data_IF_723979937510
#
_entry.id   IF_723979937510
#
_cell.length_a   1.000
_cell.length_b   1.000
_cell.length_c   1.000
_cell.angle_alpha   90.00
_cell.angle_beta   90.00
_cell.angle_gamma   90.00
#
_symmetry.space_group_name_H-M   'P 1'
#
loop_
_entity.id
_entity.type
_entity.pdbx_description
1 polymer ?
#
# COMPACT_ATOMS: atom_id res chain seq x y z
N UNK A 1 20.04 -2.39 17.00
CA UNK A 1 20.52 -1.67 17.58
C UNK A 1 19.57 -0.97 16.59
N UNK A 2 18.18 -0.24 17.24
CA UNK A 2 17.50 0.70 16.75
C UNK A 2 18.11 1.84 15.97
N UNK A 3 18.11 1.75 14.63
CA UNK A 3 18.88 3.16 13.52
C UNK A 3 17.47 3.72 13.94
N UNK A 4 16.35 4.18 14.27
CA UNK A 4 15.23 4.95 14.12
C UNK A 4 14.93 5.47 15.41
N UNK A 5 14.78 6.49 15.50
CA UNK A 5 14.11 7.41 17.12
C UNK A 5 12.65 7.31 16.70
N UNK A 6 12.08 7.52 15.55
CA UNK A 6 10.66 7.14 15.83
C UNK A 6 10.18 6.71 14.40
N UNK A 7 9.25 5.25 14.57
CA UNK A 7 8.85 5.10 13.09
C UNK A 7 7.03 4.92 12.64
N UNK A 8 7.04 5.06 11.61
CA UNK A 8 5.67 5.33 11.46
C UNK A 8 5.53 4.03 10.17
N UNK A 9 3.99 3.51 10.24
CA UNK A 9 3.32 3.26 9.13
C UNK A 9 2.17 3.53 8.56
N UNK A 10 1.65 3.51 7.58
CA UNK A 10 0.53 3.67 7.18
C UNK A 10 -0.06 2.82 6.13
N UNK A 11 -1.78 2.50 6.93
CA UNK A 11 -2.37 1.33 5.92
C UNK A 11 -2.30 1.95 4.56
N UNK A 12 -3.46 1.13 3.58
CA UNK A 12 -3.72 1.68 2.34
C UNK A 12 -4.26 2.53 1.89
N UNK A 13 -4.26 3.51 0.86
CA UNK A 13 -4.55 4.97 0.45
C UNK A 13 -5.51 4.83 -0.47
N UNK A 14 -5.56 4.01 -1.66
CA UNK A 14 -5.96 3.64 -2.68
C UNK A 14 -6.35 5.02 -3.32
N UNK A 15 -5.71 6.44 -3.65
CA UNK A 15 -6.02 7.21 -4.46
C UNK A 15 -6.62 8.41 -3.69
N UNK A 16 -6.69 8.42 -2.10
CA UNK A 16 -7.27 9.44 -1.19
C UNK A 16 -6.12 10.46 -1.00
N UNK A 17 -5.45 11.17 -1.73
CA UNK A 17 -4.43 12.29 -1.84
C UNK A 17 -4.66 13.16 -0.61
N UNK A 18 -6.27 13.43 -0.04
CA UNK A 18 -6.29 14.79 0.83
C UNK A 18 -6.02 13.94 2.16
N UNK A 19 -6.23 12.88 2.36
CA UNK A 19 -6.85 11.86 3.42
C UNK A 19 -4.75 11.76 3.87
N UNK A 20 -4.28 11.25 2.57
CA UNK A 20 -2.96 11.25 2.35
C UNK A 20 -1.99 12.66 3.03
N UNK A 21 -2.39 13.80 2.56
CA UNK A 21 -1.66 15.41 2.91
C UNK A 21 -2.77 15.58 4.34
N UNK A 22 -3.36 15.14 4.95
CA UNK A 22 -3.54 15.48 6.43
C UNK A 22 -2.52 14.39 6.92
N UNK A 23 -2.61 12.98 6.88
CA UNK A 23 -2.00 12.16 7.50
C UNK A 23 -0.43 12.36 7.53
N UNK A 24 0.44 13.47 6.76
CA UNK A 24 1.72 13.80 6.74
C UNK A 24 2.19 14.85 7.65
N UNK A 25 0.98 15.80 7.65
CA UNK A 25 0.76 17.56 8.48
C UNK A 25 0.80 16.38 9.99
N UNK A 26 0.01 15.48 10.39
CA UNK A 26 -0.11 14.66 11.72
C UNK A 26 1.00 13.99 11.74
N UNK A 27 1.97 13.55 10.96
CA UNK A 27 3.41 12.78 11.21
C UNK A 27 4.36 13.70 11.49
N UNK A 28 4.49 15.16 10.53
CA UNK A 28 5.50 15.93 10.75
C UNK A 28 5.59 16.56 11.87
N UNK A 29 4.32 16.88 12.69
CA UNK A 29 3.52 17.74 13.99
C UNK A 29 4.47 16.17 15.16
N UNK A 30 3.85 15.34 14.95
CA UNK A 30 4.37 14.51 15.66
C UNK A 30 6.20 13.83 15.69
N UNK A 31 6.61 13.80 14.95
CA UNK A 31 8.14 13.80 14.76
C UNK A 31 8.85 15.34 15.03
N UNK A 32 8.18 16.36 15.29
CA UNK A 32 8.45 17.92 16.05
C UNK A 32 9.82 17.71 17.24
N UNK A 33 10.61 18.57 17.27
CA UNK A 33 11.27 17.92 18.34
C UNK A 33 12.28 16.75 19.18
N UNK A 34 11.69 15.78 17.85
CA UNK A 34 12.63 14.35 18.16
C UNK A 34 13.56 14.50 17.47
N UNK A 35 15.20 14.29 18.08
CA UNK A 35 16.47 14.17 17.12
C UNK A 35 16.45 12.75 16.27
N UNK A 36 17.56 12.86 15.85
CA UNK A 36 17.86 11.49 15.21
C UNK A 36 16.54 11.08 13.86
N UNK A 37 17.59 9.91 12.80
CA UNK A 37 17.00 9.25 11.78
C UNK A 37 15.40 8.84 12.36
N UNK A 38 14.36 8.93 11.48
CA UNK A 38 13.00 8.37 11.57
C UNK A 38 12.66 7.33 10.11
N UNK A 39 12.10 6.41 10.26
CA UNK A 39 11.45 6.01 9.34
C UNK A 39 9.61 5.97 9.27
N UNK A 40 9.58 5.73 7.95
CA UNK A 40 8.08 6.08 7.32
C UNK A 40 8.31 4.97 6.32
N UNK A 41 7.05 4.41 6.65
CA UNK A 41 6.87 3.31 5.90
C UNK A 41 5.29 2.83 5.25
N UNK A 42 4.64 2.88 3.96
CA UNK A 42 3.67 2.97 3.56
C UNK A 42 3.32 1.31 3.01
N UNK A 43 2.54 0.74 3.50
CA UNK A 43 2.09 -0.89 3.30
C UNK A 43 1.58 -1.49 1.81
N UNK A 44 1.75 0.14 0.86
CA UNK A 44 0.84 -0.71 -0.37
C UNK A 44 -0.64 0.12 -0.52
N UNK A 45 -0.99 -0.48 -1.81
CA UNK A 45 -2.15 0.12 -2.48
C UNK A 45 -2.46 1.46 -2.71
N UNK A 46 -1.67 1.94 -3.06
CA UNK A 46 -1.59 3.57 -3.78
C UNK A 46 -2.99 3.92 -4.72
N UNK A 47 -2.58 3.58 -5.36
CA UNK A 47 -3.49 3.12 -6.48
C UNK A 47 -5.09 2.45 -6.34
N UNK A 48 -5.79 2.61 -7.53
CA UNK A 48 -7.42 2.18 -7.84
C UNK A 48 -8.05 3.03 -7.05
N UNK A 49 -9.21 2.29 -7.22
CA UNK A 49 -10.56 2.69 -6.81
C UNK A 49 -10.84 4.10 -6.65
N UNK A 50 -10.08 5.24 -5.85
CA UNK A 50 -10.20 6.57 -5.43
C UNK A 50 -10.08 7.24 -6.83
N UNK A 51 -10.31 8.31 -6.44
CA UNK A 51 -10.14 9.73 -7.69
C UNK A 51 -8.77 10.35 -7.68
N UNK A 52 -7.84 10.56 -7.00
CA UNK A 52 -6.98 11.33 -7.32
C UNK A 52 -5.57 10.33 -7.24
N UNK A 53 -5.22 9.31 -7.98
CA UNK A 53 -4.45 8.46 -7.99
C UNK A 53 -3.01 8.43 -8.65
N UNK A 54 -2.93 9.39 -9.86
CA UNK A 54 -2.17 10.00 -9.84
C UNK A 54 -1.48 11.11 -9.41
N UNK A 55 -1.89 12.39 -9.01
CA UNK A 55 -1.72 13.13 -7.49
C UNK A 55 -1.33 12.22 -6.40
N UNK A 56 -1.67 11.15 -6.12
CA UNK A 56 -1.66 10.22 -4.91
C UNK A 56 -0.01 10.07 -4.80
N UNK A 57 0.70 9.32 -5.99
CA UNK A 57 1.39 9.08 -6.34
C UNK A 57 2.49 10.42 -6.14
N UNK A 58 2.36 11.53 -7.06
CA UNK A 58 3.36 12.60 -7.24
C UNK A 58 3.06 13.19 -5.57
N UNK A 59 2.14 13.12 -4.64
CA UNK A 59 1.94 13.25 -3.41
C UNK A 59 3.39 12.64 -2.59
N UNK A 60 3.03 11.31 -2.80
CA UNK A 60 4.59 10.59 -2.34
C UNK A 60 5.31 10.54 -3.09
N UNK A 61 5.82 10.93 -3.79
CA UNK A 61 6.92 11.56 -4.31
C UNK A 61 7.41 12.35 -3.78
N UNK A 62 7.07 13.75 -3.95
CA UNK A 62 7.57 14.97 -3.56
C UNK A 62 7.97 14.98 -1.83
N UNK A 63 6.81 14.23 -1.22
CA UNK A 63 6.82 14.26 0.20
C UNK A 63 8.37 13.47 1.06
N UNK A 64 9.48 14.79 1.10
CA UNK A 64 10.71 14.37 1.31
C UNK A 64 11.13 15.09 2.72
N UNK A 65 10.15 14.53 4.12
CA UNK A 65 10.77 15.02 5.16
C UNK A 65 11.70 14.71 5.70
N UNK A 66 12.61 16.19 6.07
CA UNK A 66 14.17 15.63 6.81
C UNK A 66 14.23 14.69 7.62
N UNK A 67 15.45 14.28 7.61
CA UNK A 67 15.47 12.76 8.48
C UNK A 67 14.73 11.63 8.69
N UNK A 68 13.88 11.66 7.40
CA UNK A 68 13.06 10.47 7.25
C UNK A 68 13.28 9.48 6.33
N UNK A 69 13.87 8.41 6.37
CA UNK A 69 13.98 7.03 5.34
C UNK A 69 12.53 7.03 4.99
N UNK A 70 12.22 6.81 4.15
CA UNK A 70 11.20 6.62 3.44
C UNK A 70 10.85 5.09 2.38
N UNK A 71 10.43 4.20 2.90
CA UNK A 71 9.88 2.39 2.31
C UNK A 71 8.54 2.36 1.89
N UNK A 72 8.39 2.02 0.40
CA UNK A 72 6.95 1.65 0.28
C UNK A 72 7.09 0.39 -0.14
N UNK A 73 5.89 -0.35 0.42
CA UNK A 73 5.93 -1.56 -0.16
C UNK A 73 4.72 -1.84 -1.20
N UNK A 74 5.10 -3.08 -1.97
CA UNK A 74 4.10 -3.74 -3.37
C UNK A 74 2.93 -3.90 -2.41
N UNK A 75 1.96 -3.72 -2.67
CA UNK A 75 0.47 -3.89 -2.94
C UNK A 75 0.03 -4.83 -4.20
N UNK A 76 -0.68 -5.53 -3.71
CA UNK A 76 -1.51 -6.54 -4.63
C UNK A 76 -2.32 -5.39 -6.13
N UNK A 77 -2.71 -4.54 -5.80
CA UNK A 77 -3.33 -3.18 -6.81
C UNK A 77 -1.87 -2.93 -7.75
N UNK A 78 -0.72 -2.10 -6.99
CA UNK A 78 0.62 -2.11 -8.02
C UNK A 78 0.86 -3.00 -8.34
N UNK A 79 1.05 -4.59 -8.09
CA UNK A 79 1.13 -5.78 -8.42
C UNK A 79 0.03 -6.08 -9.86
N UNK A 80 -0.88 -5.79 -9.78
CA UNK A 80 -1.92 -6.45 -10.88
C UNK A 80 -1.28 -5.06 -12.38
N UNK A 81 -1.34 -3.93 -11.75
CA UNK A 81 -0.58 -2.54 -12.60
C UNK A 81 0.71 -2.67 -13.68
N UNK A 82 1.41 -4.15 -12.62
CA UNK A 82 2.73 -4.15 -13.66
C UNK A 82 2.21 -5.30 -14.06
N UNK A 83 2.00 -5.66 -14.03
CA UNK A 83 1.61 -7.16 -14.37
C UNK A 83 0.96 -6.87 -16.02
N UNK A 84 -0.59 -5.84 -16.06
CA UNK A 84 -0.71 -5.78 -17.34
C UNK A 84 0.61 -4.93 -18.03
N UNK A 85 1.57 -3.74 -17.27
CA UNK A 85 2.14 -3.72 -18.32
C UNK A 85 2.98 -4.38 -18.99
N UNK A 86 3.34 -4.96 -17.93
CA UNK A 86 4.53 -5.91 -18.45
C UNK A 86 3.75 -7.28 -19.67
N UNK A 87 2.58 -7.28 -19.68
CA UNK A 87 1.89 -8.08 -20.52
C UNK A 87 1.86 -9.67 -20.46
N UNK A 88 1.89 -9.84 -19.19
CA UNK A 88 1.67 -10.82 -18.20
C UNK A 88 0.11 -11.65 -18.91
N UNK A 89 0.11 -12.68 -18.97
CA UNK A 89 -1.01 -13.29 -18.95
C UNK A 89 -1.93 -13.48 -18.32
N UNK A 90 -2.19 -12.82 -17.13
CA UNK A 90 -3.07 -12.56 -16.02
C UNK A 90 -4.09 -11.52 -16.46
N UNK A 91 -5.35 -12.07 -16.62
CA UNK A 91 -6.26 -10.96 -17.39
C UNK A 91 -6.47 -9.86 -16.68
N UNK A 92 -6.78 -8.63 -17.37
CA UNK A 92 -7.07 -7.22 -16.99
C UNK A 92 -8.18 -7.50 -16.10
N UNK A 93 -9.48 -8.32 -16.62
CA UNK A 93 -10.31 -8.10 -15.93
C UNK A 93 -10.60 -8.07 -14.49
N UNK A 94 -9.21 -8.88 -13.45
CA UNK A 94 -9.08 -8.96 -12.80
C UNK A 94 -8.76 -7.23 -11.82
N UNK A 95 -7.83 -6.95 -12.53
CA UNK A 95 -7.12 -5.31 -12.36
C UNK A 95 -8.50 -4.21 -12.67
N UNK A 96 -9.23 -4.75 -13.40
CA UNK A 96 -10.33 -3.46 -13.98
C UNK A 96 -11.50 -3.98 -12.91
N UNK A 97 -12.05 -5.16 -12.57
CA UNK A 97 -13.06 -5.59 -11.10
C UNK A 97 -12.40 -5.07 -9.86
N UNK A 98 -11.48 -4.92 -9.47
CA UNK A 98 -10.86 -4.35 -8.42
C UNK A 98 -10.96 -2.91 -8.92
N UNK A 99 -11.24 -2.02 -9.05
CA UNK A 99 -11.24 -0.60 -9.55
C UNK A 99 -9.63 0.23 -9.94
N UNK A 100 -9.33 -0.92 -11.17
CA UNK A 100 -8.00 -0.28 -12.26
C UNK A 100 -8.89 0.53 -13.36
N UNK A 101 -10.21 0.58 -13.31
CA UNK A 101 -10.68 2.17 -14.15
C UNK A 101 -10.45 3.18 -13.54
N UNK A 102 -10.91 3.47 -12.41
CA UNK A 102 -10.12 5.09 -12.06
C UNK A 102 -8.35 5.05 -12.14
N UNK A 103 -7.51 4.43 -12.24
CA UNK A 103 -6.02 4.41 -12.63
C UNK A 103 -6.19 5.08 -13.82
N UNK A 104 -6.38 3.88 -14.75
CA UNK A 104 -6.81 5.02 -16.32
C UNK A 104 -7.10 5.87 -16.26
N UNK A 105 -8.35 6.35 -16.29
CA UNK A 105 -8.63 8.04 -16.08
C UNK A 105 -8.15 8.49 -15.28
N UNK A 106 -7.31 8.47 -14.05
CA UNK A 106 -6.67 9.51 -13.66
C UNK A 106 -5.16 9.42 -14.11
N UNK A 107 -4.60 8.56 -15.12
CA UNK A 107 -3.76 8.69 -16.38
C UNK A 107 -4.24 9.41 -17.63
N UNK A 108 -5.02 10.09 -17.47
CA UNK A 108 -6.00 10.64 -18.79
C UNK A 108 -6.75 9.16 -20.15
N UNK A 109 -6.62 8.14 -19.91
CA UNK A 109 -7.00 7.31 -20.49
C UNK A 109 -8.76 6.95 -20.44
N UNK A 110 -9.25 7.13 -21.34
CA UNK A 110 -11.14 6.62 -21.29
C UNK A 110 -11.08 5.35 -21.89
N UNK A 111 -11.55 4.07 -21.00
CA UNK A 111 -11.71 2.93 -21.82
C UNK A 111 -12.78 2.67 -21.64
N UNK A 112 -14.02 3.36 -21.94
CA UNK A 112 -15.35 3.42 -22.24
C UNK A 112 -15.75 2.81 -23.72
N UNK A 113 -14.91 2.70 -24.57
CA UNK A 113 -14.68 2.69 -25.93
C UNK A 113 -14.34 1.28 -25.75
N UNK A 114 -13.30 0.62 -25.07
CA UNK A 114 -12.60 -0.62 -25.08
C UNK A 114 -12.88 -1.21 -24.51
N UNK A 115 -14.05 -1.23 -23.03
CA UNK A 115 -14.39 -2.55 -22.23
C UNK A 115 -15.87 -2.69 -23.06
N UNK A 116 -16.25 -4.19 -22.23
CA UNK A 116 -17.61 -4.77 -22.22
C UNK A 116 -18.46 -4.36 -21.24
N UNK A 117 -19.35 -3.65 -20.89
CA UNK A 117 -19.58 -3.23 -19.45
C UNK A 117 -20.37 -4.14 -18.89
N UNK A 118 -20.93 -5.50 -19.83
CA UNK A 118 -21.63 -6.59 -18.99
C UNK A 118 -20.42 -7.53 -18.15
N UNK A 119 -19.37 -7.88 -19.05
CA UNK A 119 -18.23 -8.85 -19.06
C UNK A 119 -16.81 -8.50 -18.34
N UNK A 120 -16.46 -6.72 -18.59
CA UNK A 120 -15.30 -6.56 -18.15
C UNK A 120 -14.45 -6.72 -19.06
N UNK A 121 -14.59 -7.41 -20.29
CA UNK A 121 -13.48 -7.74 -21.44
C UNK A 121 -12.97 -6.39 -22.26
N UNK A 122 -11.79 -6.25 -22.04
CA UNK A 122 -10.72 -5.51 -22.53
C UNK A 122 -10.20 -5.71 -24.00
N UNK A 123 -10.88 -5.09 -25.10
CA UNK A 123 -10.43 -4.46 -26.28
C UNK A 123 -9.47 -4.43 -26.86
N UNK A 124 -8.64 -4.81 -27.21
CA UNK A 124 -7.06 -3.95 -28.15
C UNK A 124 -6.12 -3.57 -26.63
N UNK A 125 -6.13 -4.97 -25.75
CA UNK A 125 -4.95 -4.85 -24.66
C UNK A 125 -3.87 -4.02 -24.81
N UNK A 126 -3.52 -4.60 -25.98
CA UNK A 126 -1.50 -3.90 -26.45
C UNK A 126 -1.81 -2.81 -26.82
N UNK A 127 -2.66 -1.86 -27.27
CA UNK A 127 -2.99 -0.41 -27.73
C UNK A 127 -3.00 0.02 -26.29
N UNK A 128 -3.92 -0.47 -25.56
CA UNK A 128 -3.99 0.20 -23.95
C UNK A 128 -3.19 0.18 -23.55
N UNK A 129 -2.27 -0.88 -23.22
CA UNK A 129 -0.86 -1.17 -22.34
C UNK A 129 0.03 -0.37 -22.60
N UNK A 130 0.21 0.18 -24.30
CA UNK A 130 1.21 1.10 -24.78
C UNK A 130 0.67 2.45 -24.59
N UNK A 131 -0.71 2.67 -24.15
CA UNK A 131 -0.97 3.85 -23.83
C UNK A 131 -0.94 4.33 -22.44
N UNK A 132 -1.11 3.06 -21.63
CA UNK A 132 -0.89 4.17 -20.09
C UNK A 132 0.53 3.92 -20.06
N UNK A 133 1.22 2.61 -20.33
CA UNK A 133 2.67 3.08 -20.05
C UNK A 133 2.78 4.05 -20.75
N UNK A 134 3.03 4.97 -22.08
CA UNK A 134 3.40 6.46 -22.23
C UNK A 134 2.62 7.16 -21.58
N UNK A 135 1.69 7.18 -20.57
CA UNK A 135 0.72 8.15 -20.24
C UNK A 135 1.53 8.10 -18.62
N UNK A 136 2.02 7.41 -18.30
CA UNK A 136 2.67 7.22 -16.66
C UNK A 136 3.56 8.14 -16.44
N UNK A 137 4.11 9.18 -16.69
CA UNK A 137 5.67 9.76 -16.22
C UNK A 137 6.44 8.72 -15.86
N UNK A 138 7.76 9.29 -15.99
CA UNK A 138 8.96 8.62 -16.19
C UNK A 138 9.41 8.33 -14.26
N UNK A 139 9.05 9.42 -13.41
CA UNK A 139 9.23 9.38 -12.11
C UNK A 139 7.61 8.52 -11.28
N UNK A 140 6.68 8.34 -11.76
CA UNK A 140 6.01 7.26 -11.84
C UNK A 140 6.59 6.20 -11.31
N UNK A 141 7.17 5.97 -13.43
CA UNK A 141 7.57 4.64 -13.05
C UNK A 141 8.82 4.44 -12.50
N UNK A 142 9.65 4.77 -12.27
CA UNK A 142 10.69 4.72 -10.82
C UNK A 142 10.21 4.49 -9.87
N UNK A 143 9.31 5.42 -9.01
CA UNK A 143 8.27 5.25 -8.20
C UNK A 143 7.44 3.47 -8.05
N UNK A 144 6.86 3.07 -8.88
CA UNK A 144 7.10 1.75 -8.96
C UNK A 144 7.69 0.85 -8.67
N UNK A 145 8.83 1.08 -9.43
CA UNK A 145 9.89 -0.36 -9.63
C UNK A 145 10.74 -0.23 -8.50
N UNK A 146 10.49 0.89 -7.30
CA UNK A 146 11.26 0.57 -6.20
C UNK A 146 10.31 -0.13 -5.41
N UNK A 147 9.17 -0.15 -5.11
CA UNK A 147 8.50 -1.44 -4.44
C UNK A 147 8.80 -2.47 -3.76
N UNK A 148 8.76 -2.34 -2.36
CA UNK A 148 9.49 -3.73 -1.98
C UNK A 148 8.37 -4.37 -1.45
N UNK A 149 8.74 -5.67 -0.77
CA UNK A 149 7.74 -7.19 -1.11
C UNK A 149 7.45 -6.67 0.45
N UNK A 150 8.17 -6.53 1.48
CA UNK A 150 8.13 -6.78 2.98
C UNK A 150 9.15 -5.53 3.72
N UNK A 151 9.38 -5.06 4.67
CA UNK A 151 10.35 -4.04 5.69
C UNK A 151 10.46 -4.96 6.70
N UNK A 152 11.52 -5.44 6.89
CA UNK A 152 11.63 -5.97 8.84
C UNK A 152 12.64 -4.65 9.43
N UNK A 153 11.79 -4.28 10.64
CA UNK A 153 12.62 -3.40 11.70
C UNK A 153 12.52 -3.69 12.90
N UNK A 154 13.19 -4.15 14.17
CA UNK A 154 13.43 -4.42 15.35
C UNK A 154 12.26 -5.53 15.42
N UNK A 155 11.86 -5.69 16.17
CA UNK A 155 10.56 -6.99 16.70
C UNK A 155 9.02 -6.47 15.55
N UNK A 156 9.41 -6.06 14.52
CA UNK A 156 8.13 -5.73 13.49
C UNK A 156 8.48 -6.35 12.23
N UNK A 157 7.77 -6.77 11.42
CA UNK A 157 7.52 -6.60 9.96
C UNK A 157 6.35 -6.28 9.23
N UNK A 158 6.68 -5.63 8.42
CA UNK A 158 6.12 -4.61 7.54
C UNK A 158 5.60 -5.14 5.89
N UNK A 159 4.46 -5.81 6.07
CA UNK A 159 3.98 -6.63 4.48
C UNK A 159 2.68 -5.72 4.00
N UNK A 160 2.28 -6.24 3.06
CA UNK A 160 1.14 -5.44 2.23
C UNK A 160 -0.26 -6.55 2.89
N UNK A 161 -0.44 -7.93 2.74
CA UNK A 161 -1.58 -8.62 3.28
C UNK A 161 -1.06 -9.06 4.30
N UNK A 162 -0.17 -9.79 4.78
CA UNK A 162 0.39 -11.08 5.71
C UNK A 162 1.13 -11.95 5.40
N UNK A 163 1.25 -12.58 6.01
CA UNK A 163 2.34 -14.22 6.20
C UNK A 163 1.44 -15.59 5.94
N UNK A 164 2.06 -16.49 5.82
CA UNK A 164 1.98 -17.65 6.58
C UNK A 164 2.53 -17.91 7.65
N UNK A 165 1.58 -18.25 8.83
CA UNK A 165 2.19 -18.35 10.07
C UNK A 165 3.26 -19.59 10.53
N UNK A 166 3.44 -20.12 9.62
CA UNK A 166 3.77 -21.82 9.59
C UNK A 166 5.41 -21.55 8.71
N UNK A 167 5.64 -20.78 8.38
CA UNK A 167 7.07 -20.76 7.72
C UNK A 167 7.42 -19.10 8.23
N UNK A 168 9.11 -18.92 8.32
CA UNK A 168 9.84 -18.35 8.99
C UNK A 168 9.76 -17.22 7.65
N UNK A 169 10.05 -15.90 8.02
CA UNK A 169 10.28 -14.66 7.38
C UNK A 169 11.16 -14.85 6.19
N UNK A 170 11.98 -15.74 5.74
CA UNK A 170 12.78 -15.83 4.80
C UNK A 170 12.05 -16.42 3.82
N UNK A 171 11.07 -17.23 4.03
CA UNK A 171 10.75 -18.47 3.17
C UNK A 171 9.38 -18.01 2.83
N UNK A 172 8.82 -16.53 3.22
CA UNK A 172 7.93 -16.45 2.70
C UNK A 172 7.56 -15.72 1.29
N UNK A 173 6.08 -16.64 0.72
CA UNK A 173 6.21 -16.22 -1.14
C UNK A 173 5.46 -14.85 -1.01
N UNK A 174 5.63 -14.10 -2.38
CA UNK A 174 5.02 -13.31 -3.28
C UNK A 174 3.68 -13.41 -3.10
N UNK A 175 2.76 -14.07 -3.24
CA UNK A 175 1.36 -14.32 -3.44
C UNK A 175 0.76 -14.20 -2.15
N UNK A 176 1.58 -15.20 -1.05
CA UNK A 176 1.16 -14.75 0.62
C UNK A 176 1.59 -13.22 0.73
N UNK A 177 2.50 -13.15 0.98
CA UNK A 177 2.47 -11.43 1.31
C UNK A 177 1.98 -10.45 0.29
N UNK A 178 0.91 -10.68 -0.44
CA UNK A 178 0.46 -10.19 -1.41
C UNK A 178 -1.21 -9.86 -1.42
N UNK A 179 -1.48 -10.91 -1.22
CA UNK A 179 -2.81 -11.54 -1.16
C UNK A 179 -3.73 -12.09 -0.24
N UNK A 180 -3.17 -12.82 1.01
CA UNK A 180 -3.22 -13.50 2.09
C UNK A 180 -4.74 -12.85 2.64
N UNK A 181 -5.52 -13.80 2.70
CA UNK A 181 -7.32 -14.13 3.48
C UNK A 181 -6.98 -14.94 3.96
N UNK A 182 -6.04 -15.37 4.62
CA UNK A 182 -6.26 -16.98 4.99
C UNK A 182 -6.48 -16.95 6.81
N UNK A 183 -7.83 -17.59 7.54
CA UNK A 183 -8.32 -17.54 8.94
C UNK A 183 -7.48 -17.67 9.77
N UNK A 184 -6.29 -18.86 9.03
CA UNK A 184 -4.92 -19.01 9.73
C UNK A 184 -4.28 -17.28 10.58
N UNK A 185 -3.67 -16.77 9.61
CA UNK A 185 -3.23 -15.62 9.65
C UNK A 185 -4.22 -14.84 10.67
N UNK A 186 -5.80 -14.78 9.64
CA UNK A 186 -6.23 -14.00 10.97
C UNK A 186 -6.91 -14.25 12.23
N UNK A 187 -6.65 -15.51 12.56
CA UNK A 187 -6.74 -16.05 14.04
C UNK A 187 -6.10 -14.95 15.22
N UNK A 188 -7.06 -14.23 16.08
CA UNK A 188 -7.01 -13.59 16.97
C UNK A 188 -5.66 -14.34 18.03
N UNK A 189 -5.94 -15.43 18.16
CA UNK A 189 -4.77 -16.30 18.65
C UNK A 189 -3.46 -16.80 18.21
N UNK A 190 -3.19 -16.15 16.96
CA UNK A 190 -2.03 -16.46 16.66
C UNK A 190 -1.01 -15.65 17.11
N UNK A 191 -0.11 -16.67 17.26
CA UNK A 191 0.97 -16.54 17.85
C UNK A 191 2.75 -16.62 16.81
N UNK A 192 3.30 -15.58 16.86
CA UNK A 192 4.64 -15.08 15.83
C UNK A 192 5.46 -14.60 16.37
N UNK A 193 6.92 -14.66 16.06
CA UNK A 193 8.48 -14.18 16.99
C UNK A 193 7.98 -12.81 16.92
N UNK A 194 7.24 -12.08 15.57
CA UNK A 194 7.42 -10.82 15.08
C UNK A 194 5.70 -10.20 15.35
N UNK A 195 6.12 -8.75 15.14
CA UNK A 195 4.57 -8.09 15.18
C UNK A 195 4.45 -7.82 13.66
N UNK A 196 3.33 -8.58 13.21
CA UNK A 196 3.23 -7.96 11.82
C UNK A 196 2.03 -7.37 11.45
N UNK A 197 2.59 -5.83 10.80
CA UNK A 197 2.06 -4.73 10.32
C UNK A 197 1.62 -4.77 9.20
N UNK A 198 0.23 -4.95 8.71
CA UNK A 198 -0.04 -4.79 6.95
C UNK A 198 -1.28 -4.16 7.38
N UNK A 199 -1.83 -4.37 5.54
CA UNK A 199 -3.29 -3.63 5.09
C UNK A 199 -4.05 -4.96 4.72
N UNK A 200 -4.40 -4.21 3.26
CA UNK A 200 -5.12 -5.30 2.14
C UNK A 200 -6.71 -5.67 3.01
N UNK A 201 -6.98 -5.90 3.83
CA UNK A 201 -8.21 -6.61 4.27
C UNK A 201 -8.76 -5.19 4.72
N UNK A 202 -9.47 -4.51 4.44
CA UNK A 202 -10.36 -3.85 5.07
C UNK A 202 -11.02 -3.88 6.20
N UNK A 203 -10.85 -3.12 7.41
CA UNK A 203 -11.67 -3.27 8.91
C UNK A 203 -12.21 -1.90 9.56
N UNK A 204 -13.31 -1.84 9.96
CA UNK A 204 -14.12 -0.69 10.52
C UNK A 204 -13.13 0.22 11.51
N UNK A 205 -12.37 -0.57 12.21
CA UNK A 205 -11.37 0.10 13.14
C UNK A 205 -9.85 -0.31 13.15
N UNK A 206 -8.84 0.10 13.12
CA UNK A 206 -7.60 -1.08 13.38
C UNK A 206 -7.61 -1.72 14.29
N UNK A 207 -7.22 -2.73 13.68
CA UNK A 207 -7.32 -4.32 14.74
C UNK A 207 -5.56 -4.62 15.37
N UNK A 208 -5.79 -4.58 16.47
CA UNK A 208 -4.81 -4.66 17.55
C UNK A 208 -4.62 -5.85 18.35
N UNK A 209 -3.43 -6.74 18.10
CA UNK A 209 -3.54 -8.32 18.55
C UNK A 209 -1.88 -8.37 19.09
N UNK A 210 -1.43 -9.02 19.68
CA UNK A 210 -0.39 -10.04 20.10
C UNK A 210 0.74 -9.72 18.88
N UNK A 211 0.44 -10.30 17.95
CA UNK A 211 1.31 -10.49 16.95
C UNK A 211 1.07 -9.80 15.43
N UNK A 212 -0.30 -8.90 15.91
CA UNK A 212 -0.80 -8.87 14.29
C UNK A 212 -0.96 -7.45 14.75
N UNK A 213 -1.18 -6.47 13.42
CA UNK A 213 -1.64 -4.97 13.76
C UNK A 213 -2.40 -4.78 12.11
N UNK A 214 -3.61 -5.17 11.91
CA UNK A 214 -3.65 -4.09 10.42
C UNK A 214 -3.93 -3.20 10.58
N UNK A 215 -3.99 -2.14 9.67
CA UNK A 215 -3.82 -0.48 9.28
C UNK A 215 -4.91 0.18 8.40
N UNK A 216 -5.27 -1.00 7.62
CA UNK A 216 -6.33 -0.94 6.71
C UNK A 216 -7.52 -0.48 6.71
N UNK A 217 -8.06 1.06 6.90
CA UNK A 217 -9.38 1.05 7.68
C UNK A 217 -10.23 1.46 6.62
N UNK A 218 -9.78 0.91 5.28
CA UNK A 218 -10.74 1.06 4.12
C UNK A 218 -10.88 2.47 3.69
N UNK A 219 -10.13 3.70 3.61
CA UNK A 219 -9.52 5.24 3.24
C UNK A 219 -10.84 5.44 2.36
N UNK A 220 -10.56 4.69 1.01
CA UNK A 220 -11.23 5.04 0.09
C UNK A 220 -12.84 4.68 0.21
N UNK A 221 -13.42 4.31 1.29
CA UNK A 221 -14.73 3.90 1.54
C UNK A 221 -15.31 4.78 3.03
N UNK A 222 -14.22 4.77 3.59
CA UNK A 222 -14.62 5.14 5.44
C UNK A 222 -14.12 6.86 5.44
N UNK A 223 -13.58 7.20 4.40
CA UNK A 223 -13.35 8.73 4.40
C UNK A 223 -11.84 8.27 6.03
N UNK A 224 -11.31 7.94 6.01
CA UNK A 224 -10.07 7.73 7.01
C UNK A 224 -8.89 6.98 6.69
N UNK A 225 -8.05 7.25 6.98
CA UNK A 225 -6.34 6.62 6.70
C UNK A 225 -5.95 6.37 8.30
N UNK A 226 -5.75 5.19 8.57
CA UNK A 226 -5.04 5.14 9.40
C UNK A 226 -3.24 4.67 9.21
N UNK A 227 -2.77 5.01 10.68
CA UNK A 227 -1.29 4.74 10.84
C UNK A 227 -0.90 4.59 12.69
N UNK A 228 0.57 3.30 12.15
CA UNK A 228 1.18 3.14 13.68
C UNK A 228 2.09 4.26 13.84
N UNK A 229 2.70 4.72 15.02
CA UNK A 229 3.73 5.50 15.58
C UNK A 229 3.83 4.82 16.55
N UNK A 230 5.51 4.40 16.38
CA UNK A 230 6.26 3.92 17.25
C UNK A 230 7.34 4.80 18.30
N UNK A 231 7.79 5.24 19.27
CA UNK A 231 8.60 5.93 19.82
C UNK A 231 9.21 4.96 20.98
N UNK A 232 10.15 4.82 21.23
CA UNK A 232 10.76 4.21 22.10
C UNK A 232 10.58 3.39 22.96
N UNK A 233 10.01 2.07 21.80
CA UNK A 233 9.53 1.05 22.51
C UNK A 233 7.78 1.44 22.62
N UNK A 234 7.66 2.21 22.77
CA UNK A 234 5.69 2.56 22.61
C UNK A 234 4.93 2.68 21.21
N UNK A 235 3.81 2.10 21.40
CA UNK A 235 2.95 2.40 19.63
C UNK A 235 1.87 3.00 19.87
N UNK A 236 1.34 3.79 19.46
CA UNK A 236 0.21 4.36 19.35
C UNK A 236 -0.21 4.27 17.52
N UNK A 237 -1.61 3.76 17.63
CA UNK A 237 -2.38 3.89 16.88
C UNK A 237 -3.46 5.16 16.35
N UNK A 238 -3.43 5.73 15.25
CA UNK A 238 -4.16 6.87 14.71
C UNK A 238 -4.86 6.76 13.29
N UNK A 239 -5.78 7.39 12.90
CA UNK A 239 -6.60 7.36 11.77
C UNK A 239 -6.89 9.03 11.71
N UNK A 240 -7.16 9.50 10.49
CA UNK A 240 -7.50 10.89 10.06
C UNK A 240 -8.90 11.64 10.95
#
# INVERSE_FOLDING_TARGET
MRNYSQVFAVGDIHGCRDLLQNMHKKILESAQNVEGKKLLIYLGDYIDRGPDIKETIQTLIDFQPENFKQVFLLGNHEQMLLEFISGSKNSPYIWLGNGGLETFKSYGIDLSKYIDDSTMELYHDKKIRKQLLESIPPSHKDFFNQLQLSYEWDNYFFVHAGIDPDLPLDQQDKETMLWTRSKRFFNPKMTYHKIIVHGHTPVDKIEEFPCRINLDTGAVFSNSLSWLFINSGKRKLYST
#
